data_IF_713186377635
#
_entry.id   IF_713186377635
#
_cell.length_a   1.000
_cell.length_b   1.000
_cell.length_c   1.000
_cell.angle_alpha   90.00
_cell.angle_beta   90.00
_cell.angle_gamma   90.00
#
_symmetry.space_group_name_H-M   'P 1'
#
loop_
_entity.id
_entity.type
_entity.pdbx_description
1 polymer ?
#
# COMPACT_ATOMS: atom_id res chain seq x y z
N UNK A 1 34.67 -10.11 38.79
CA UNK A 1 34.94 -9.95 37.17
C UNK A 1 35.25 -8.20 37.22
N UNK A 2 35.87 -7.78 36.53
CA UNK A 2 36.07 -6.34 36.59
C UNK A 2 34.96 -5.57 35.84
N UNK A 3 34.59 -4.62 36.59
CA UNK A 3 33.42 -3.82 36.76
C UNK A 3 33.42 -3.04 35.02
N UNK A 4 34.77 -3.04 34.42
CA UNK A 4 34.81 -2.69 33.01
C UNK A 4 34.33 -3.32 31.91
N UNK A 5 34.49 -5.09 32.12
CA UNK A 5 34.09 -6.12 31.44
C UNK A 5 32.35 -5.82 31.68
N UNK A 6 32.28 -5.79 32.74
CA UNK A 6 30.46 -5.45 32.93
C UNK A 6 29.77 -4.73 32.27
N UNK A 7 30.57 -3.57 32.52
CA UNK A 7 30.20 -1.91 31.44
C UNK A 7 30.06 -2.68 29.96
N UNK A 8 31.41 -2.87 29.50
CA UNK A 8 31.31 -2.51 28.22
C UNK A 8 30.12 -3.69 27.54
N UNK A 9 29.99 -5.12 28.40
CA UNK A 9 28.40 -6.51 28.16
C UNK A 9 27.53 -5.31 28.05
N UNK A 10 27.18 -4.80 29.01
CA UNK A 10 25.94 -4.02 29.35
C UNK A 10 25.92 -2.65 27.97
N UNK A 11 26.85 -2.53 27.55
CA UNK A 11 26.50 -1.34 26.07
C UNK A 11 26.47 -2.30 25.05
N UNK A 12 27.10 -3.42 24.87
CA UNK A 12 27.23 -4.05 23.87
C UNK A 12 25.43 -4.55 23.76
N UNK A 13 24.92 -4.74 25.10
CA UNK A 13 23.55 -5.18 25.02
C UNK A 13 22.62 -4.18 24.58
N UNK A 14 22.48 -2.47 25.09
CA UNK A 14 22.38 -1.66 24.63
C UNK A 14 22.10 -1.25 23.12
N UNK A 15 23.24 -1.64 22.81
CA UNK A 15 23.54 -1.41 21.21
C UNK A 15 22.50 -2.58 19.88
N UNK A 16 22.98 -3.33 20.94
CA UNK A 16 21.73 -4.70 20.43
C UNK A 16 19.93 -4.63 20.22
N UNK A 17 19.52 -3.61 21.37
CA UNK A 17 18.03 -3.82 21.76
C UNK A 17 17.79 -2.53 21.00
N UNK A 18 18.90 -1.42 20.74
CA UNK A 18 18.53 -0.08 20.02
C UNK A 18 18.34 -0.29 18.75
N UNK A 19 19.18 -1.65 18.01
CA UNK A 19 19.05 -2.12 16.90
C UNK A 19 17.66 -2.88 16.62
N UNK A 20 17.44 -3.55 17.94
CA UNK A 20 16.21 -4.28 17.51
C UNK A 20 14.56 -3.08 17.25
N UNK A 21 15.37 -1.67 18.00
CA UNK A 21 14.04 -0.96 18.04
C UNK A 21 14.20 -0.42 16.39
N UNK A 22 15.10 0.19 16.09
CA UNK A 22 15.35 0.86 14.64
C UNK A 22 14.68 -0.46 13.59
N UNK A 23 15.46 -1.42 13.75
CA UNK A 23 14.07 -2.33 12.85
C UNK A 23 13.13 -2.73 13.08
N UNK A 24 12.49 -2.48 14.24
CA UNK A 24 10.92 -2.41 14.36
C UNK A 24 10.67 -0.96 13.94
N UNK A 25 10.63 0.26 13.88
CA UNK A 25 9.99 1.07 13.58
C UNK A 25 10.36 1.20 12.22
N UNK A 26 11.29 0.95 11.21
CA UNK A 26 11.37 0.48 9.71
C UNK A 26 10.11 -0.07 9.28
N UNK A 27 9.88 -1.37 10.21
CA UNK A 27 9.04 -2.18 10.06
C UNK A 27 7.34 -1.28 9.64
N UNK A 28 7.34 -0.62 10.56
CA UNK A 28 6.18 0.14 11.55
C UNK A 28 5.77 0.85 9.88
N UNK A 29 7.10 1.92 9.63
CA UNK A 29 6.88 2.71 8.52
C UNK A 29 6.75 2.51 7.40
N UNK A 30 7.39 1.14 6.69
CA UNK A 30 7.03 0.17 5.76
C UNK A 30 5.20 0.10 5.45
N UNK A 31 4.83 -0.25 6.76
CA UNK A 31 3.55 -0.71 6.36
C UNK A 31 2.52 0.37 6.60
N UNK A 32 2.71 1.55 7.29
CA UNK A 32 2.23 2.83 7.10
C UNK A 32 2.47 3.45 5.38
N UNK A 33 3.26 3.23 5.14
CA UNK A 33 3.66 3.31 3.42
C UNK A 33 2.83 2.79 2.32
N UNK A 34 2.67 1.81 2.59
CA UNK A 34 1.82 0.70 2.28
C UNK A 34 0.40 0.71 1.91
N UNK A 35 -0.06 0.64 3.16
CA UNK A 35 -1.44 1.53 3.27
C UNK A 35 -2.14 3.08 2.62
N UNK A 36 -0.65 3.95 2.67
CA UNK A 36 -0.93 5.40 2.30
C UNK A 36 -1.11 5.15 0.55
N UNK A 37 -0.47 4.27 -0.12
CA UNK A 37 -0.17 3.80 -1.57
C UNK A 37 -1.43 3.35 -1.93
N UNK A 38 -1.72 2.00 -1.22
CA UNK A 38 -3.09 1.84 -1.65
C UNK A 38 -4.39 2.53 -1.03
N UNK A 39 -4.40 3.58 -0.27
CA UNK A 39 -5.17 4.58 -0.49
C UNK A 39 -5.64 5.23 -1.93
N UNK A 40 -4.36 5.77 -2.09
CA UNK A 40 -4.14 6.49 -3.22
C UNK A 40 -4.77 5.90 -4.68
N UNK A 41 -4.30 4.49 -4.44
CA UNK A 41 -4.72 3.68 -5.52
C UNK A 41 -6.13 3.25 -5.20
N UNK A 42 -7.04 2.95 -4.60
CA UNK A 42 -8.22 2.86 -4.04
C UNK A 42 -9.18 4.38 -4.47
N UNK A 43 -8.85 5.77 -4.23
CA UNK A 43 -8.87 6.69 -4.61
C UNK A 43 -9.00 6.67 -6.19
N UNK A 44 -8.10 6.78 -6.92
CA UNK A 44 -7.75 6.33 -8.24
C UNK A 44 -8.51 5.78 -8.87
N UNK A 45 -8.80 4.43 -8.71
CA UNK A 45 -9.68 3.35 -8.64
C UNK A 45 -11.23 3.78 -9.04
N UNK A 46 -11.46 4.71 -8.40
CA UNK A 46 -12.84 5.38 -7.74
C UNK A 46 -13.19 6.06 -8.86
N UNK A 47 -12.15 7.24 -8.78
CA UNK A 47 -12.30 8.51 -10.22
C UNK A 47 -11.98 7.53 -11.32
N UNK A 48 -11.43 6.76 -12.02
CA UNK A 48 -11.17 6.05 -13.02
C UNK A 48 -12.49 5.61 -13.58
N UNK A 49 -13.00 4.79 -12.39
CA UNK A 49 -14.44 4.02 -12.53
C UNK A 49 -15.72 4.70 -12.88
N UNK A 50 -15.87 5.95 -12.02
CA UNK A 50 -16.88 6.87 -12.21
C UNK A 50 -16.30 7.99 -13.62
N UNK A 51 -15.22 8.20 -13.92
CA UNK A 51 -14.73 8.79 -15.79
C UNK A 51 -15.52 7.66 -16.93
N UNK A 52 -15.83 6.40 -16.80
CA UNK A 52 -15.92 6.01 -17.59
C UNK A 52 -15.10 5.71 -18.73
N UNK A 53 -14.02 5.57 -18.43
CA UNK A 53 -12.55 5.39 -19.49
C UNK A 53 -12.38 4.39 -19.37
N UNK A 54 -12.23 3.64 -20.84
CA UNK A 54 -11.82 2.49 -21.28
C UNK A 54 -11.05 2.69 -22.44
N UNK A 55 -9.54 1.30 -22.43
CA UNK A 55 -9.15 1.56 -23.31
C UNK A 55 -8.74 0.13 -24.08
N UNK A 56 -9.13 0.07 -25.67
CA UNK A 56 -8.58 -1.29 -26.12
C UNK A 56 -7.33 -1.72 -25.50
N UNK A 57 -7.97 -2.97 -24.54
CA UNK A 57 -6.67 -3.64 -24.61
C UNK A 57 -6.81 -5.13 -25.44
N UNK A 58 -5.80 -6.08 -25.99
CA UNK A 58 -6.39 -7.27 -26.72
C UNK A 58 -7.59 -7.47 -27.28
N UNK A 59 -8.01 -6.33 -28.22
CA UNK A 59 -8.94 -6.07 -28.69
C UNK A 59 -10.85 -5.80 -27.56
N UNK A 60 -10.13 -5.87 -27.18
CA UNK A 60 -12.11 -5.94 -25.91
C UNK A 60 -11.74 -4.41 -24.81
N UNK A 61 -13.08 -3.89 -25.29
CA UNK A 61 -13.00 -2.72 -24.34
C UNK A 61 -12.80 -2.78 -22.93
N UNK A 62 -11.48 -2.71 -22.16
CA UNK A 62 -11.51 -2.78 -20.72
C UNK A 62 -11.33 -1.64 -20.17
N UNK A 63 -12.34 -1.09 -18.60
CA UNK A 63 -11.87 0.15 -18.09
C UNK A 63 -11.01 0.25 -17.35
N UNK A 64 -9.79 1.58 -17.53
CA UNK A 64 -9.09 2.11 -17.05
C UNK A 64 -8.58 1.61 -15.29
N UNK A 65 -10.05 1.26 -14.69
CA UNK A 65 -10.13 1.20 -13.11
C UNK A 65 -9.41 -0.46 -12.92
N UNK A 66 -10.03 -1.16 -13.87
CA UNK A 66 -9.18 -2.74 -13.96
C UNK A 66 -7.93 -2.53 -14.24
N UNK A 67 -7.12 -1.78 -14.60
CA UNK A 67 -5.83 -1.91 -14.88
C UNK A 67 -4.95 -1.47 -13.98
N UNK A 68 -5.88 0.03 -13.23
CA UNK A 68 -5.39 0.30 -11.73
C UNK A 68 -5.67 -0.56 -10.72
N UNK A 69 -6.44 -0.97 -10.88
CA UNK A 69 -6.95 -2.43 -9.79
C UNK A 69 -5.93 -3.76 -9.56
N UNK A 70 -5.37 -4.13 -10.50
CA UNK A 70 -4.21 -5.29 -10.93
C UNK A 70 -2.86 -4.51 -10.70
N UNK A 71 -2.32 -2.89 -10.75
CA UNK A 71 -1.27 -2.27 -10.77
C UNK A 71 -1.49 -2.15 -9.20
N UNK A 72 -2.28 -2.13 -8.37
CA UNK A 72 -2.71 -1.87 -6.89
C UNK A 72 -1.91 -3.24 -6.29
N UNK A 73 -2.54 -4.36 -6.53
CA UNK A 73 -2.33 -5.30 -6.30
C UNK A 73 -0.59 -6.07 -6.22
N UNK A 74 -0.82 -5.57 -7.62
CA UNK A 74 0.84 -5.83 -7.93
C UNK A 74 2.02 -5.21 -6.98
N UNK A 75 1.77 -3.64 -6.83
CA UNK A 75 2.85 -3.16 -5.86
C UNK A 75 2.31 -3.07 -4.43
N UNK A 76 1.17 -3.83 -4.33
CA UNK A 76 0.70 -3.93 -3.04
C UNK A 76 1.31 -5.58 -2.24
N UNK A 77 1.80 -6.42 -3.55
CA UNK A 77 2.23 -8.32 -3.45
C UNK A 77 4.24 -7.52 -3.43
N UNK A 78 4.68 -6.46 -3.98
CA UNK A 78 6.33 -5.71 -3.95
C UNK A 78 5.93 -5.52 -2.74
N UNK A 79 5.35 -4.63 -1.82
CA UNK A 79 5.26 -4.47 -0.32
C UNK A 79 5.34 -5.68 0.78
N UNK A 80 4.43 -6.65 0.37
CA UNK A 80 4.63 -7.72 1.19
C UNK A 80 5.82 -8.90 0.75
N UNK A 81 6.44 -8.34 -0.26
CA UNK A 81 7.85 -9.35 -0.32
C UNK A 81 9.16 -7.97 0.30
N UNK A 82 8.68 -7.23 0.30
CA UNK A 82 9.80 -6.40 1.43
C UNK A 82 9.83 -6.29 2.66
N UNK A 83 8.22 -6.45 3.33
CA UNK A 83 8.07 -6.81 4.77
C UNK A 83 8.18 -7.92 5.43
N UNK A 84 7.81 -8.84 4.23
CA UNK A 84 7.79 -10.59 4.93
C UNK A 84 9.22 -10.77 4.93
N UNK A 85 10.02 -10.58 3.19
CA UNK A 85 11.14 -11.87 3.35
C UNK A 85 12.27 -10.56 3.57
N UNK A 86 12.41 -9.20 3.48
CA UNK A 86 13.38 -8.97 3.48
C UNK A 86 13.30 -8.27 4.91
N UNK A 87 13.22 -7.28 5.53
CA UNK A 87 12.60 -6.80 6.53
C UNK A 87 12.63 -7.38 8.21
N UNK A 88 11.66 -8.74 7.84
CA UNK A 88 11.27 -9.34 9.05
C UNK A 88 12.13 -10.03 9.55
N UNK A 89 13.41 -10.81 8.88
CA UNK A 89 14.12 -11.58 9.24
C UNK A 89 14.95 -10.96 9.99
N UNK A 90 15.84 -9.41 9.68
CA UNK A 90 16.59 -8.42 10.01
C UNK A 90 16.46 -8.58 11.62
N UNK A 91 14.93 -7.80 11.77
CA UNK A 91 14.21 -7.58 12.64
C UNK A 91 14.47 -9.44 13.89
N UNK A 92 14.06 -10.02 13.09
CA UNK A 92 14.08 -11.29 13.77
C UNK A 92 15.81 -11.81 14.32
N UNK A 93 16.75 -11.68 13.28
CA UNK A 93 17.63 -11.47 13.58
C UNK A 93 18.38 -11.09 14.99
N UNK A 94 18.08 -9.56 15.00
CA UNK A 94 18.61 -8.29 15.77
C UNK A 94 17.95 -9.20 17.43
N UNK A 95 16.25 -9.73 17.52
CA UNK A 95 16.01 -10.18 18.50
C UNK A 95 16.67 -11.33 18.89
N UNK A 96 16.86 -12.26 17.88
CA UNK A 96 18.03 -13.34 18.25
C UNK A 96 19.30 -13.32 18.45
N UNK A 97 19.95 -12.44 18.18
CA UNK A 97 21.29 -12.03 19.30
C UNK A 97 21.25 -11.37 20.31
N UNK A 98 19.96 -10.73 20.34
CA UNK A 98 19.56 -10.07 21.95
C UNK A 98 19.19 -11.00 22.87
N UNK A 99 18.76 -12.28 22.48
CA UNK A 99 18.32 -13.33 22.91
C UNK A 99 19.88 -14.17 24.20
N UNK A 100 20.30 -14.39 22.85
CA UNK A 100 21.59 -15.06 23.14
C UNK A 100 23.04 -13.95 23.75
N UNK A 101 22.84 -12.37 23.89
CA UNK A 101 23.49 -11.81 24.64
C UNK A 101 22.95 -12.16 26.04
N UNK A 102 21.32 -11.62 26.14
CA UNK A 102 21.27 -12.27 27.56
C UNK A 102 21.21 -12.69 28.40
N UNK A 103 21.44 -14.01 27.65
CA UNK A 103 21.49 -15.50 28.18
C UNK A 103 22.89 -15.80 28.38
N UNK A 104 23.82 -14.97 28.19
CA UNK A 104 25.40 -14.71 28.45
C UNK A 104 26.16 -13.96 29.39
N UNK A 105 25.29 -12.99 29.44
CA UNK A 105 25.96 -11.46 30.09
C UNK A 105 26.65 -11.52 31.19
N UNK A 106 26.22 -12.87 32.12
CA UNK A 106 26.73 -13.16 33.60
C UNK A 106 25.02 -12.88 34.79
N UNK A 107 25.41 -14.14 35.65
CA UNK A 107 24.91 -14.75 36.43
C UNK A 107 23.58 -13.51 36.73
N UNK A 108 25.00 -12.11 37.11
CA UNK A 108 23.89 -11.21 38.25
C UNK A 108 23.34 -9.97 37.82
N UNK A 109 23.35 -10.27 36.35
CA UNK A 109 22.95 -9.35 35.47
C UNK A 109 21.28 -10.41 34.49
N UNK A 110 21.61 -11.44 34.34
CA UNK A 110 20.46 -12.24 33.71
C UNK A 110 19.35 -12.18 33.94
N UNK A 111 18.51 -12.11 35.64
CA UNK A 111 17.39 -11.37 35.58
C UNK A 111 16.88 -9.88 35.44
N UNK A 112 17.59 -9.07 35.24
CA UNK A 112 17.40 -7.80 35.32
C UNK A 112 17.17 -7.47 33.86
N UNK A 113 18.16 -7.78 33.11
CA UNK A 113 18.05 -7.58 31.62
C UNK A 113 17.46 -8.85 30.65
N UNK A 114 16.63 -9.31 31.12
CA UNK A 114 16.01 -10.25 29.96
C UNK A 114 14.59 -9.97 29.20
N UNK A 115 14.37 -8.53 28.76
CA UNK A 115 13.52 -7.63 28.08
C UNK A 115 13.46 -8.45 26.28
N UNK A 116 14.23 -9.03 26.16
CA UNK A 116 14.21 -9.91 24.80
C UNK A 116 13.23 -10.80 24.54
N UNK A 117 13.87 -11.86 25.81
CA UNK A 117 13.16 -12.47 26.31
C UNK A 117 11.86 -13.31 26.58
N UNK A 118 11.73 -11.86 27.36
CA UNK A 118 9.48 -11.69 27.85
C UNK A 118 8.98 -11.38 26.33
N UNK A 119 9.74 -10.16 26.12
CA UNK A 119 9.02 -9.84 24.66
C UNK A 119 8.58 -10.87 23.52
N UNK A 120 9.55 -12.15 23.76
CA UNK A 120 9.89 -13.07 22.53
C UNK A 120 8.29 -14.17 22.96
N UNK A 121 8.53 -14.21 24.62
CA UNK A 121 7.50 -15.17 25.15
C UNK A 121 5.99 -14.59 24.81
N UNK A 122 5.96 -13.40 24.96
CA UNK A 122 4.31 -12.52 25.04
C UNK A 122 3.61 -12.94 23.56
N UNK A 123 4.89 -12.58 22.66
CA UNK A 123 4.40 -12.40 21.58
C UNK A 123 3.60 -13.00 20.31
N UNK A 124 3.63 -15.08 20.51
CA UNK A 124 2.76 -15.90 20.01
C UNK A 124 1.15 -15.37 20.64
N UNK A 125 0.28 -15.44 20.25
CA UNK A 125 -1.03 -15.04 20.06
C UNK A 125 -1.57 -16.90 19.84
N UNK A 126 -1.69 -16.98 20.33
CA UNK A 126 -2.36 -18.88 20.59
C UNK A 126 -4.17 -18.52 19.87
N UNK A 127 -4.22 -18.80 18.80
CA UNK A 127 -5.85 -19.24 17.91
C UNK A 127 -6.09 -20.28 18.38
N UNK A 128 -6.85 -20.65 19.44
CA UNK A 128 -7.62 -21.90 19.76
C UNK A 128 -6.38 -23.31 19.52
N UNK A 129 -5.89 -23.44 18.48
CA UNK A 129 -5.03 -24.97 18.09
C UNK A 129 -4.18 -24.35 16.82
N UNK A 130 -3.93 -23.30 16.61
CA UNK A 130 -2.53 -23.20 15.64
C UNK A 130 -1.40 -21.65 16.65
N UNK A 131 -0.36 -22.22 16.81
CA UNK A 131 0.48 -20.87 17.29
C UNK A 131 0.40 -20.14 16.09
N UNK A 132 -0.35 -18.69 16.11
CA UNK A 132 0.26 -18.04 14.73
C UNK A 132 1.31 -17.18 15.56
N UNK A 133 2.74 -17.75 14.64
CA UNK A 133 4.03 -17.12 14.66
C UNK A 133 3.29 -15.97 14.32
N UNK A 134 4.11 -14.68 14.56
CA UNK A 134 4.84 -13.20 14.00
C UNK A 134 4.52 -13.57 12.33
N UNK A 135 5.32 -14.20 11.63
CA UNK A 135 5.12 -14.10 10.54
C UNK A 135 4.22 -14.53 9.42
N UNK A 136 3.06 -15.08 10.69
CA UNK A 136 1.91 -15.77 9.73
C UNK A 136 0.83 -14.46 10.39
N UNK A 137 0.65 -13.98 11.34
CA UNK A 137 0.04 -12.82 10.72
C UNK A 137 0.11 -11.57 9.96
N UNK A 138 1.31 -11.23 9.74
CA UNK A 138 1.87 -10.39 8.46
C UNK A 138 1.32 -11.08 7.19
N UNK A 139 1.65 -12.24 6.98
CA UNK A 139 1.23 -13.24 5.99
C UNK A 139 -0.35 -12.82 5.37
N UNK A 140 -1.52 -13.57 6.24
CA UNK A 140 -2.49 -13.50 6.61
C UNK A 140 -3.20 -12.25 6.11
N UNK A 141 -2.17 -10.68 6.74
CA UNK A 141 -2.72 -9.54 6.48
C UNK A 141 -2.64 -9.17 5.08
N UNK A 142 -1.50 -9.18 4.32
CA UNK A 142 -0.96 -9.15 3.15
C UNK A 142 -1.83 -9.74 1.89
N UNK A 143 -2.31 -11.00 2.16
CA UNK A 143 -2.77 -12.15 1.53
C UNK A 143 -4.61 -11.44 1.40
N UNK A 144 -5.00 -11.63 2.71
CA UNK A 144 -6.14 -11.09 2.54
C UNK A 144 -6.14 -9.65 1.82
N UNK A 145 -5.39 -8.62 1.83
CA UNK A 145 -5.66 -7.37 0.84
C UNK A 145 -5.48 -7.73 -0.05
N UNK A 146 -4.80 -8.71 -0.63
CA UNK A 146 -4.40 -8.86 -2.14
C UNK A 146 -5.51 -9.39 -2.62
N UNK A 147 -6.33 -11.05 -1.84
CA UNK A 147 -7.35 -11.32 -2.41
C UNK A 147 -8.06 -10.36 -3.20
N UNK A 148 -8.49 -9.11 -2.16
CA UNK A 148 -9.74 -8.17 -2.31
C UNK A 148 -9.74 -7.54 -3.60
N UNK A 149 -8.23 -7.11 -3.72
CA UNK A 149 -7.64 -6.42 -5.05
C UNK A 149 -7.92 -7.14 -6.04
N UNK A 150 -7.18 -8.43 -6.12
CA UNK A 150 -7.30 -9.36 -7.34
C UNK A 150 -9.21 -9.73 -7.75
N UNK A 151 -9.76 -9.49 -6.23
CA UNK A 151 -11.59 -9.97 -6.12
C UNK A 151 -11.67 -8.78 -7.20
N UNK A 152 -11.40 -7.54 -6.35
CA UNK A 152 -12.19 -6.11 -7.38
C UNK A 152 -11.56 -6.20 -8.50
N UNK A 153 -10.76 -6.42 -9.05
CA UNK A 153 -10.10 -6.32 -10.45
C UNK A 153 -11.04 -7.60 -11.53
N UNK A 154 -11.43 -8.35 -10.88
CA UNK A 154 -12.10 -9.66 -11.76
C UNK A 154 -13.87 -8.71 -11.59
N UNK A 155 -14.58 -8.34 -11.04
CA UNK A 155 -15.16 -7.77 -10.91
C UNK A 155 -15.18 -6.44 -12.19
N UNK A 156 -14.43 -5.66 -11.94
CA UNK A 156 -13.91 -4.53 -12.89
C UNK A 156 -14.04 -4.89 -14.24
N UNK A 157 -14.05 -5.59 -14.47
CA UNK A 157 -13.90 -6.59 -15.62
C UNK A 157 -14.95 -6.68 -16.27
N UNK A 158 -15.74 -7.40 -15.39
CA UNK A 158 -17.12 -7.60 -16.20
C UNK A 158 -18.22 -6.76 -15.86
N UNK A 159 -18.14 -5.71 -14.92
CA UNK A 159 -18.94 -4.58 -15.26
C UNK A 159 -18.69 -3.62 -16.11
N UNK A 160 -20.06 -3.20 -16.97
CA UNK A 160 -19.48 -2.22 -17.91
C UNK A 160 -19.42 -0.78 -17.02
N UNK A 161 -18.34 -0.13 -17.78
CA UNK A 161 -18.30 1.33 -17.18
C UNK A 161 -19.53 2.12 -17.72
N UNK A 162 -19.74 3.08 -16.31
CA UNK A 162 -20.70 3.62 -16.63
C UNK A 162 -20.46 4.73 -17.31
N UNK A 163 -21.79 5.08 -18.92
CA UNK A 163 -21.67 5.94 -19.83
C UNK A 163 -21.25 7.27 -19.73
N UNK A 164 -20.17 7.77 -20.00
CA UNK A 164 -20.31 9.09 -19.80
C UNK A 164 -21.27 9.90 -20.07
N UNK A 165 -21.65 10.98 -19.09
CA UNK A 165 -22.17 11.71 -20.12
C UNK A 165 -21.44 12.70 -20.32
N UNK A 166 -21.86 12.96 -21.81
CA UNK A 166 -20.71 13.82 -22.78
C UNK A 166 -21.42 15.05 -22.62
N UNK A 167 -21.20 16.05 -22.43
CA UNK A 167 -21.54 17.24 -22.45
C UNK A 167 -22.71 17.68 -21.61
N UNK A 168 -22.30 19.09 -20.77
CA UNK A 168 -23.46 19.47 -20.10
C UNK A 168 -24.50 20.57 -20.81
N UNK A 169 -25.59 19.75 -20.70
CA UNK A 169 -27.17 20.25 -21.41
C UNK A 169 -26.54 21.71 -22.79
N UNK A 170 -26.42 22.52 -22.31
CA UNK A 170 -25.99 23.97 -22.68
C UNK A 170 -24.71 24.01 -23.94
N UNK A 171 -24.15 23.02 -23.90
CA UNK A 171 -23.24 22.82 -25.17
C UNK A 171 -24.06 22.05 -26.77
N UNK A 172 -24.91 21.17 -26.13
CA UNK A 172 -25.65 20.93 -26.99
C UNK A 172 -26.54 21.73 -27.31
N UNK A 173 -27.10 22.93 -27.17
CA UNK A 173 -28.03 24.10 -27.43
C UNK A 173 -27.31 24.97 -28.21
N UNK A 174 -25.92 25.08 -27.64
CA UNK A 174 -25.21 25.77 -28.87
C UNK A 174 -24.98 25.28 -29.96
N UNK A 175 -24.46 23.96 -30.42
CA UNK A 175 -23.89 23.12 -31.51
C UNK A 175 -25.47 23.22 -32.19
N UNK A 176 -26.94 23.46 -31.80
CA UNK A 176 -28.16 23.29 -32.92
C UNK A 176 -28.25 24.83 -33.48
N UNK A 177 -27.41 25.93 -33.06
CA UNK A 177 -27.66 26.98 -33.34
C UNK A 177 -26.71 27.02 -34.49
N UNK A 178 -27.36 27.66 -35.45
CA UNK A 178 -26.49 27.43 -36.99
C UNK A 178 -26.25 28.80 -37.47
N UNK A 179 -25.03 28.81 -37.00
CA UNK A 179 -24.25 30.81 -37.26
C UNK A 179 -24.34 30.64 -38.82
N UNK A 180 -25.40 31.06 -40.03
CA UNK A 180 -25.05 31.61 -41.40
C UNK A 180 -25.03 33.10 -41.35
N UNK A 181 -23.44 32.97 -41.53
CA UNK A 181 -23.02 34.43 -42.02
C UNK A 181 -22.67 34.56 -43.41
N UNK A 182 -23.31 35.75 -44.25
CA UNK A 182 -23.05 36.24 -45.36
C UNK A 182 -22.47 37.02 -45.29
N UNK A 183 -21.32 37.69 -46.33
CA UNK A 183 -20.69 38.44 -46.74
C UNK A 183 -21.42 39.38 -47.85
N UNK A 184 -22.17 40.11 -47.34
CA UNK A 184 -22.29 41.47 -48.58
C UNK A 184 -21.27 42.41 -49.21
N UNK A 185 -21.68 42.12 -50.82
CA UNK A 185 -20.27 42.42 -51.53
C UNK A 185 -20.68 44.56 -51.52
N UNK A 186 -21.71 44.62 -51.42
CA UNK A 186 -21.97 46.23 -51.28
C UNK A 186 -21.58 47.13 -50.62
N UNK A 187 -20.78 46.51 -49.38
CA UNK A 187 -20.45 47.36 -48.09
C UNK A 187 -20.05 45.88 -47.49
N UNK A 188 -18.79 46.71 -47.19
CA UNK A 188 -17.68 45.43 -46.02
C UNK A 188 -18.12 45.15 -45.03
N UNK A 189 -19.45 44.47 -44.99
CA UNK A 189 -20.34 43.87 -43.74
C UNK A 189 -20.23 42.93 -43.66
N UNK A 190 -20.36 42.20 -42.50
CA UNK A 190 -20.71 40.24 -42.48
C UNK A 190 -22.16 40.55 -41.77
N UNK A 191 -23.43 39.88 -42.06
CA UNK A 191 -24.55 39.79 -42.02
C UNK A 191 -24.49 38.42 -41.74
N UNK A 192 -24.92 38.83 -39.96
CA UNK A 192 -24.87 36.82 -39.24
C UNK A 192 -26.15 36.63 -38.60
N UNK A 193 -26.83 35.40 -39.22
CA UNK A 193 -28.23 35.29 -38.69
C UNK A 193 -28.04 33.76 -37.63
N UNK A 194 -28.45 33.84 -36.54
CA UNK A 194 -28.76 32.76 -35.94
C UNK A 194 -30.05 32.07 -36.21
N UNK A 195 -29.77 30.51 -36.33
CA UNK A 195 -31.12 29.87 -37.14
C UNK A 195 -31.34 28.79 -35.99
#
# INVERSE_FOLDING_TARGET
MDIELLKIKVDIWKQVINTQQHFNDLGMKIRNFAILILSAFIGAIGVSFKSGYSMPIFGYPTSVSTILSIGAALIWLLFFFVDVYWYHPLLVGAVKKGMDIEKNIGDELKDIIDLTHYVGKESPVKIRALELHSKHKAKVFYLGVFFILILSSVILMFVDTPEKKDKPEVFNRLESLTLTCKRTLNYDGVECIFK
#
